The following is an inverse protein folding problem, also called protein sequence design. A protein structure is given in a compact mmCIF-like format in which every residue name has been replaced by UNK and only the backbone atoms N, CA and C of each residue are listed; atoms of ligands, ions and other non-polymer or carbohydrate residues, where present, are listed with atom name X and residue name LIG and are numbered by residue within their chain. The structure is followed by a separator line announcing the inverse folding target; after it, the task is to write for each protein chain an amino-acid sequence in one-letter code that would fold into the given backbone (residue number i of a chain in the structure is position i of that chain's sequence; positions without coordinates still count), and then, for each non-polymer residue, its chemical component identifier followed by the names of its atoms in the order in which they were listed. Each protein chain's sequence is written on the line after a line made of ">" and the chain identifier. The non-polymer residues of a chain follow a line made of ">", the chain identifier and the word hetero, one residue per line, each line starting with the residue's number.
data_IF_159959390628
#
_entry.id   IF_159959390628
#
_cell.length_a   1.000
_cell.length_b   1.000
_cell.length_c   1.000
_cell.angle_alpha   90.00
_cell.angle_beta   90.00
_cell.angle_gamma   90.00
#
_symmetry.space_group_name_H-M   'P 1'
#
loop_
_entity.id
_entity.type
_entity.pdbx_description
1 polymer ?
#
# COMPACT_ATOMS: atom_id res chain seq x y z
N UNK A 1 2.80 -12.04 24.46
CA UNK A 1 1.96 -11.83 23.44
C UNK A 1 1.68 -13.28 22.35
N UNK A 2 0.05 -13.08 22.23
CA UNK A 2 -0.14 -14.30 21.23
C UNK A 2 0.68 -13.76 19.51
N UNK A 3 0.56 -15.02 19.04
CA UNK A 3 0.73 -14.90 17.42
C UNK A 3 0.05 -13.90 16.95
N UNK A 4 -1.32 -14.46 16.87
CA UNK A 4 -2.42 -13.40 16.78
C UNK A 4 -2.63 -12.22 16.47
N UNK A 5 -2.12 -11.70 17.84
CA UNK A 5 -1.63 -10.29 18.55
C UNK A 5 -1.08 -9.90 17.21
N UNK A 6 0.37 -10.30 17.66
CA UNK A 6 1.61 -10.01 16.27
C UNK A 6 0.81 -9.34 15.32
N UNK A 7 0.04 -10.22 14.68
CA UNK A 7 0.27 -10.50 13.41
C UNK A 7 -0.81 -9.24 13.20
N UNK A 8 -2.02 -9.04 14.53
CA UNK A 8 -3.00 -7.37 14.21
C UNK A 8 -2.06 -6.42 14.52
N UNK A 9 -1.11 -6.59 14.77
CA UNK A 9 -0.12 -4.98 15.18
C UNK A 9 0.20 -4.72 13.96
N UNK A 10 0.83 -5.70 12.92
CA UNK A 10 1.70 -5.39 11.77
C UNK A 10 0.45 -5.30 10.79
N UNK A 11 -1.12 -5.66 10.76
CA UNK A 11 -2.14 -5.68 9.97
C UNK A 11 -2.35 -4.38 10.03
N UNK A 12 -2.55 -3.85 11.31
CA UNK A 12 -2.95 -2.20 11.69
C UNK A 12 -2.03 -1.00 11.77
N UNK A 13 -0.69 -1.98 11.55
CA UNK A 13 0.55 -1.05 11.15
C UNK A 13 0.38 -0.29 9.52
N UNK A 14 0.00 -1.45 9.13
CA UNK A 14 0.08 -1.45 7.57
C UNK A 14 -1.60 -1.05 6.85
N UNK A 15 -2.26 -1.32 7.80
CA UNK A 15 -3.51 -0.35 7.30
C UNK A 15 -3.60 1.22 7.04
N UNK A 16 -2.78 1.83 7.37
CA UNK A 16 -2.43 3.39 7.48
C UNK A 16 -1.52 3.65 6.34
N UNK A 17 -0.84 2.83 5.76
CA UNK A 17 0.37 3.02 4.75
C UNK A 17 -0.06 1.57 3.46
N UNK A 18 -0.73 0.83 3.63
CA UNK A 18 -0.98 0.50 2.42
C UNK A 18 -1.66 1.43 1.08
N UNK A 19 -2.69 1.99 1.21
CA UNK A 19 -2.94 2.73 0.27
C UNK A 19 -1.83 3.28 -0.60
N UNK A 20 -0.96 4.19 0.40
CA UNK A 20 0.47 4.64 -0.41
C UNK A 20 0.91 4.05 -1.36
N UNK A 21 1.23 2.23 -0.70
CA UNK A 21 2.41 1.56 -1.44
C UNK A 21 2.00 0.70 -2.49
N UNK A 22 0.44 0.76 -2.51
CA UNK A 22 -0.41 0.11 -3.92
C UNK A 22 -0.22 1.76 -4.84
N UNK A 23 0.02 2.77 -4.16
CA UNK A 23 0.13 4.07 -5.45
C UNK A 23 1.37 4.15 -5.67
N UNK A 24 2.39 4.10 -5.00
CA UNK A 24 3.59 3.92 -5.27
C UNK A 24 4.13 2.64 -6.22
N UNK A 25 3.54 1.90 -5.83
CA UNK A 25 3.25 0.35 -6.94
C UNK A 25 3.05 1.00 -8.42
N UNK A 26 2.36 1.90 -8.92
CA UNK A 26 1.42 2.31 -10.25
C UNK A 26 2.36 3.67 -10.35
N UNK A 27 3.49 3.91 -10.16
CA UNK A 27 3.75 5.13 -10.43
C UNK A 27 4.95 4.89 -11.83
N UNK A 28 5.34 3.75 -11.91
CA UNK A 28 6.04 4.06 -13.45
C UNK A 28 5.47 2.85 -14.26
N UNK A 29 4.18 1.90 -14.01
CA UNK A 29 3.55 0.97 -14.97
C UNK A 29 1.97 0.96 -14.19
N UNK A 30 1.42 0.62 -15.16
CA UNK A 30 -0.21 0.12 -14.94
C UNK A 30 0.38 -1.22 -14.32
N UNK A 31 -0.78 -1.67 -13.67
CA UNK A 31 -0.95 -3.04 -13.49
C UNK A 31 -2.13 -3.43 -13.06
N UNK A 32 -2.67 -5.06 -13.26
CA UNK A 32 -3.97 -5.44 -12.74
C UNK A 32 -3.55 -5.83 -11.01
N UNK A 33 -5.08 -5.99 -10.98
CA UNK A 33 -5.06 -6.84 -9.42
C UNK A 33 -4.22 -7.58 -9.04
N UNK A 34 -4.15 -8.72 -9.96
CA UNK A 34 -3.52 -10.42 -9.56
C UNK A 34 -2.08 -9.51 -9.10
N UNK A 35 -1.20 -8.88 -10.23
CA UNK A 35 0.44 -8.55 -10.34
C UNK A 35 0.76 -7.65 -8.77
N UNK A 36 -0.70 -6.85 -8.21
CA UNK A 36 0.01 -5.94 -7.10
C UNK A 36 -0.38 -7.09 -5.86
N UNK A 37 -1.00 -7.52 -5.82
CA UNK A 37 -1.23 -8.74 -4.79
C UNK A 37 0.18 -9.43 -4.52
N UNK A 38 0.46 -10.19 -5.86
CA UNK A 38 1.57 -11.02 -6.19
C UNK A 38 2.70 -10.24 -5.74
N UNK A 39 3.25 -8.99 -6.27
CA UNK A 39 4.35 -8.44 -5.75
C UNK A 39 4.36 -7.67 -4.23
N UNK A 40 3.04 -7.63 -3.22
CA UNK A 40 2.81 -7.56 -2.24
C UNK A 40 3.09 -8.54 -1.25
N UNK A 41 3.24 -9.90 -1.93
CA UNK A 41 3.15 -11.02 -1.31
C UNK A 41 4.87 -11.32 -0.83
N UNK A 42 5.57 -10.55 -1.87
CA UNK A 42 7.45 -10.23 -1.76
C UNK A 42 7.89 -9.45 -0.91
N UNK A 43 6.44 -8.70 -0.43
CA UNK A 43 7.74 -8.00 0.68
C UNK A 43 7.20 -7.83 2.33
N UNK A 44 7.92 -8.08 3.07
CA UNK A 44 7.86 -8.33 4.45
C UNK A 44 6.97 -7.18 5.02
N UNK A 45 5.67 -7.41 5.74
CA UNK A 45 5.08 -7.05 6.05
C UNK A 45 3.97 -6.42 5.75
N UNK A 46 3.59 -6.68 3.57
CA UNK A 46 2.90 -6.09 3.53
C UNK A 46 2.40 -6.94 2.79
N UNK A 47 2.09 -8.33 3.10
CA UNK A 47 1.92 -9.62 2.50
C UNK A 47 -0.04 -9.34 2.83
N UNK A 48 -0.61 -9.72 2.16
CA UNK A 48 -2.50 -9.32 2.16
C UNK A 48 -3.15 -9.83 0.45
N UNK A 49 -4.03 -10.36 0.75
CA UNK A 49 -4.98 -11.47 -0.22
C UNK A 49 -5.81 -9.76 -1.02
N UNK A 50 -6.29 -10.67 -1.85
CA UNK A 50 -7.42 -10.13 -2.55
C UNK A 50 -8.15 -9.56 -2.20
N UNK A 51 -8.42 -10.28 -0.82
CA UNK A 51 -9.99 -10.01 -0.14
C UNK A 51 -9.61 -8.36 0.19
N UNK A 52 -8.80 -8.05 0.49
CA UNK A 52 -8.19 -6.41 0.87
C UNK A 52 -7.76 -5.50 -0.34
N UNK A 53 -7.20 -6.16 -1.07
CA UNK A 53 -6.96 -5.16 -2.39
C UNK A 53 -7.70 -4.92 -3.32
N UNK A 54 -8.57 -5.81 -3.54
CA UNK A 54 -9.52 -5.54 -4.81
C UNK A 54 -10.97 -4.02 -3.95
N UNK A 55 -11.11 -4.49 -2.65
CA UNK A 55 -11.96 -3.35 -2.36
C UNK A 55 -10.77 -1.83 -2.05
N UNK A 56 -9.83 -1.61 -1.84
CA UNK A 56 -8.77 -0.86 -1.95
C UNK A 56 -8.24 -0.41 -3.12
N UNK A 57 -8.61 -1.18 -4.32
CA UNK A 57 -8.16 -0.29 -5.84
C UNK A 57 -10.01 0.41 -6.37
N UNK A 58 -10.84 -0.50 -5.54
CA UNK A 58 -12.23 -0.11 -5.52
C UNK A 58 -12.62 1.79 -4.75
N UNK A 59 -12.01 1.62 -4.25
CA UNK A 59 -11.92 2.92 -3.18
C UNK A 59 -11.04 4.18 -3.60
N UNK A 60 -9.68 3.66 -4.24
CA UNK A 60 -8.89 4.68 -4.57
C UNK A 60 -9.19 5.34 -6.10
N UNK A 61 -10.18 3.97 -6.97
CA UNK A 61 -10.72 4.24 -7.87
C UNK A 61 -11.91 5.48 -7.94
N UNK A 62 -12.20 5.62 -6.44
CA UNK A 62 -13.93 6.36 -6.28
C UNK A 62 -13.46 7.70 -6.51
N UNK A 63 -12.51 8.11 -5.23
CA UNK A 63 -11.26 8.74 -4.65
C UNK A 63 -10.83 9.90 -5.97
N UNK A 64 -10.61 9.30 -7.16
CA UNK A 64 -9.95 9.80 -8.06
C UNK A 64 -8.30 9.63 -8.79
N UNK A 65 -7.98 8.74 -7.80
CA UNK A 65 -6.27 8.74 -7.32
C UNK A 65 -5.75 7.48 -8.53
N UNK A 66 -6.75 6.88 -8.65
CA UNK A 66 -6.26 5.91 -10.20
C UNK A 66 -7.24 5.65 -10.82
N UNK A 67 -7.09 5.14 -12.78
CA UNK A 67 -7.75 5.06 -13.52
C UNK A 67 -7.68 3.75 -13.69
N UNK A 68 -9.07 3.46 -14.56
CA UNK A 68 -8.58 1.48 -15.04
C UNK A 68 -8.88 1.56 -16.32
N UNK A 69 -8.41 1.12 -17.12
CA UNK A 69 -8.52 0.50 -17.99
C UNK A 69 -8.80 -1.02 -18.43
N UNK A 70 -9.29 -1.59 -19.43
CA UNK A 70 -9.57 -2.87 -19.98
C UNK A 70 -8.71 -3.48 -20.71
N UNK A 71 -7.75 -4.43 -20.75
CA UNK A 71 -6.90 -4.78 -21.35
C UNK A 71 -7.11 -6.32 -21.84
N UNK A 72 -7.26 -6.41 -23.45
CA UNK A 72 -7.23 -8.21 -23.91
C UNK A 72 -5.92 -8.93 -23.13
N UNK A 73 -6.41 -10.37 -22.52
CA UNK A 73 -5.26 -11.04 -22.31
C UNK A 73 -5.06 -11.95 -23.68
N UNK A 74 -4.20 -12.44 -23.45
CA UNK A 74 -3.84 -13.38 -24.98
C UNK A 74 -3.90 -14.93 -24.32
N UNK A 75 -4.44 -14.92 -22.81
CA UNK A 75 -4.56 -15.97 -22.19
C UNK A 75 -5.84 -15.61 -21.17
N UNK A 76 -7.22 -16.24 -22.07
CA UNK A 76 -8.23 -15.70 -20.74
C UNK A 76 -9.05 -14.49 -20.98
N UNK A 77 -10.08 -13.75 -19.92
CA UNK A 77 -10.81 -12.84 -19.89
C UNK A 77 -9.89 -11.69 -20.19
N UNK A 78 -10.29 -10.42 -20.64
CA UNK A 78 -9.85 -9.33 -20.83
C UNK A 78 -9.93 -8.66 -19.13
N UNK A 79 -8.17 -8.03 -18.92
CA UNK A 79 -7.81 -7.77 -17.65
C UNK A 79 -7.95 -6.34 -17.45
N UNK A 80 -8.64 -5.86 -16.16
CA UNK A 80 -8.55 -4.38 -15.85
C UNK A 80 -7.43 -4.29 -14.87
N UNK A 81 -6.80 -3.35 -16.05
CA UNK A 81 -5.38 -2.61 -15.13
C UNK A 81 -5.76 -1.05 -14.44
N UNK A 82 -4.79 -0.91 -13.49
CA UNK A 82 -4.75 0.57 -12.87
C UNK A 82 -3.68 1.12 -13.09
N UNK A 83 -4.31 2.19 -12.95
CA UNK A 83 -2.38 3.08 -13.23
C UNK A 83 -2.90 4.87 -12.24
N UNK A 84 -1.72 5.33 -12.10
CA UNK A 84 -1.63 6.32 -11.19
C UNK A 84 -2.15 7.69 -12.15
N UNK A 85 -3.39 8.01 -11.46
CA UNK A 85 -3.60 9.53 -11.89
C UNK A 85 -3.19 10.78 -11.38
N UNK A 86 -3.31 11.58 -11.75
CA UNK A 86 -2.89 13.03 -11.47
C UNK A 86 -2.83 13.29 -9.81
N UNK A 87 -4.19 13.20 -9.61
CA UNK A 87 -4.49 13.16 -8.33
C UNK A 87 -3.55 12.14 -7.33
N UNK A 88 -3.55 11.07 -7.70
CA UNK A 88 -2.86 10.04 -7.20
C UNK A 88 -1.66 10.79 -6.94
N UNK A 89 -0.68 10.70 -8.00
CA UNK A 89 0.82 11.35 -7.93
C UNK A 89 0.72 12.50 -7.09
N UNK A 90 -0.43 13.43 -6.40
CA UNK A 90 -0.09 14.68 -5.97
C UNK A 90 -0.35 13.83 -4.27
N UNK A 91 -1.05 12.95 -4.20
CA UNK A 91 -1.72 12.22 -2.37
C UNK A 91 -0.11 11.21 -2.46
N UNK A 92 0.39 11.02 -3.37
CA UNK A 92 1.66 9.97 -2.94
C UNK A 92 2.96 11.01 -2.34
N UNK A 93 3.24 12.15 -3.04
CA UNK A 93 4.18 13.01 -3.06
C UNK A 93 3.83 13.81 -1.32
N UNK A 94 2.97 14.01 -0.98
CA UNK A 94 2.06 14.58 0.29
C UNK A 94 2.44 13.22 1.14
N UNK A 95 1.70 11.91 1.07
CA UNK A 95 2.25 11.02 1.64
C UNK A 95 3.87 11.13 2.16
N UNK A 96 4.54 11.23 1.39
CA UNK A 96 6.01 11.00 1.14
C UNK A 96 6.82 11.68 2.24
N UNK A 97 5.92 12.94 2.16
CA UNK A 97 6.65 13.85 3.14
C UNK A 97 6.29 13.88 4.52
N UNK A 98 5.45 13.37 4.42
CA UNK A 98 4.25 13.10 5.79
C UNK A 98 5.29 11.75 6.29
N UNK A 99 5.04 11.17 5.94
CA UNK A 99 5.57 9.84 6.08
C UNK A 99 7.14 10.24 6.60
N UNK A 100 8.01 10.95 6.17
CA UNK A 100 9.45 10.91 6.29
C UNK A 100 9.28 11.82 7.66
N UNK A 101 8.11 12.34 7.97
CA UNK A 101 8.48 13.22 9.39
C UNK A 101 7.88 12.18 10.79
N UNK A 102 6.96 11.71 10.14
CA UNK A 102 6.78 10.55 11.32
C UNK A 102 7.27 9.55 11.17
N UNK A 103 7.69 8.86 10.46
CA UNK A 103 9.41 7.78 10.51
C UNK A 103 10.30 8.38 11.67
N UNK A 104 10.49 9.33 11.17
CA UNK A 104 11.73 10.50 11.91
C UNK A 104 11.34 10.34 13.42
N UNK A 105 9.97 11.01 13.72
CA UNK A 105 9.90 11.14 14.84
C UNK A 105 9.42 9.55 16.00
N UNK A 106 9.09 8.76 15.52
CA UNK A 106 8.30 7.60 15.50
C UNK A 106 10.00 6.74 16.20
N UNK A 107 11.04 6.72 15.28
CA UNK A 107 12.14 6.49 15.00
C UNK A 107 12.75 7.17 16.47
N UNK A 108 13.01 8.15 16.37
CA UNK A 108 13.37 8.91 17.88
C UNK A 108 13.04 8.98 19.13
N UNK A 109 11.82 8.33 19.00
CA UNK A 109 11.16 8.12 20.67
C UNK A 109 11.38 6.42 20.88
N UNK A 110 11.34 5.91 19.67
CA UNK A 110 11.40 4.45 20.50
C UNK A 110 13.66 4.22 20.82
N UNK A 111 14.18 5.03 19.98
CA UNK A 111 16.05 5.27 20.62
C UNK A 111 15.61 5.82 21.40
N UNK A 112 15.47 6.62 22.06
CA UNK A 112 14.84 7.24 23.52
C UNK A 112 14.97 6.40 24.23
N UNK A 113 13.33 5.31 24.25
CA UNK A 113 12.97 4.62 24.98
C UNK A 113 14.08 3.57 25.19
N UNK A 114 15.06 2.99 24.30
CA UNK A 114 15.91 2.03 24.66
C UNK A 114 17.09 2.43 25.36
N UNK A 115 17.03 3.80 25.54
CA UNK A 115 18.39 4.98 26.21
C UNK A 115 18.01 4.58 27.70
N UNK A 116 16.52 5.07 27.69
CA UNK A 116 16.45 5.00 29.21
C UNK A 116 15.64 4.14 30.28
N UNK A 117 16.85 3.33 30.96
CA UNK A 117 16.37 2.63 31.96
C UNK A 117 15.15 2.72 32.61
N UNK A 118 14.05 1.84 32.98
CA UNK A 118 13.15 1.88 34.15
C UNK A 118 13.88 2.21 35.12
#
# INVERSE_FOLDING_TARGET
>A
MLAGEAGNLVAQMRRGVLPYCVLAMLTNKEQYGFELVHALGGIDGMVTGEGTIYPLLARLRRQGLVETSWQESAVGPPRKYYRLAEAGQAALAEFTESWERLRDSVDDLLARSAQEPL
#
